data_IF_855762182494
#
_entry.id   IF_855762182494
#
_cell.length_a   1.000
_cell.length_b   1.000
_cell.length_c   1.000
_cell.angle_alpha   90.00
_cell.angle_beta   90.00
_cell.angle_gamma   90.00
#
_symmetry.space_group_name_H-M   'P 1'
#
loop_
_entity.id
_entity.type
_entity.pdbx_description
1 polymer ?
2 water ?
#
# COMPACT_ATOMS: atom_id res chain seq x y z
N UNK A 2 -9.06 -27.16 19.60
CA UNK A 2 -10.41 -26.86 20.06
C UNK A 2 -10.64 -25.36 20.24
N UNK A 3 -9.60 -24.60 20.57
CA UNK A 3 -9.68 -23.15 20.41
C UNK A 3 -9.94 -22.81 18.95
N UNK A 4 -10.78 -21.81 18.72
CA UNK A 4 -11.11 -21.41 17.35
C UNK A 4 -11.01 -19.89 17.22
N UNK A 5 -10.86 -19.44 15.98
CA UNK A 5 -10.77 -18.02 15.69
C UNK A 5 -12.16 -17.39 15.73
N UNK A 6 -12.33 -16.34 16.54
CA UNK A 6 -13.65 -15.74 16.67
C UNK A 6 -14.00 -14.81 15.51
N UNK A 7 -13.02 -14.41 14.70
CA UNK A 7 -13.31 -13.56 13.56
C UNK A 7 -14.09 -14.31 12.48
N UNK A 8 -14.97 -13.57 11.81
CA UNK A 8 -15.66 -14.11 10.65
C UNK A 8 -14.66 -14.39 9.53
N UNK A 9 -15.00 -15.37 8.69
CA UNK A 9 -14.11 -15.75 7.59
C UNK A 9 -13.87 -14.60 6.62
N UNK A 10 -14.81 -13.65 6.53
CA UNK A 10 -14.61 -12.49 5.67
C UNK A 10 -13.54 -11.53 6.22
N UNK A 11 -13.05 -11.77 7.43
CA UNK A 11 -11.99 -10.96 8.01
C UNK A 11 -10.68 -11.72 8.09
N UNK A 12 -10.56 -12.84 7.38
CA UNK A 12 -9.34 -13.60 7.23
C UNK A 12 -8.94 -13.50 5.76
N UNK A 13 -7.75 -12.95 5.49
CA UNK A 13 -7.36 -12.54 4.15
C UNK A 13 -6.11 -13.27 3.70
N UNK A 14 -6.21 -13.99 2.58
CA UNK A 14 -5.04 -14.57 1.95
C UNK A 14 -4.45 -13.51 1.02
N UNK A 15 -3.24 -13.07 1.32
CA UNK A 15 -2.59 -12.01 0.56
C UNK A 15 -1.68 -12.69 -0.46
N UNK A 16 -2.11 -12.71 -1.73
CA UNK A 16 -1.41 -13.48 -2.76
C UNK A 16 -1.18 -12.66 -4.01
N UNK A 17 -1.23 -11.33 -3.90
CA UNK A 17 -1.08 -10.44 -5.03
C UNK A 17 -0.66 -9.08 -4.50
N UNK A 18 -0.12 -8.25 -5.39
CA UNK A 18 0.42 -6.97 -4.95
C UNK A 18 -0.68 -6.05 -4.48
N UNK A 19 -1.84 -6.05 -5.14
CA UNK A 19 -2.94 -5.21 -4.67
C UNK A 19 -3.38 -5.61 -3.27
N UNK A 20 -3.40 -6.91 -2.97
CA UNK A 20 -3.80 -7.35 -1.64
C UNK A 20 -2.76 -6.99 -0.60
N UNK A 21 -1.48 -7.01 -0.97
CA UNK A 21 -0.41 -6.63 -0.07
C UNK A 21 -0.53 -5.16 0.33
N UNK A 22 -0.78 -4.27 -0.63
CA UNK A 22 -0.89 -2.85 -0.30
C UNK A 22 -2.20 -2.54 0.43
N UNK A 23 -3.27 -3.30 0.16
CA UNK A 23 -4.48 -3.12 0.96
C UNK A 23 -4.23 -3.52 2.41
N UNK A 24 -3.49 -4.61 2.62
CA UNK A 24 -3.07 -4.99 3.97
C UNK A 24 -2.24 -3.88 4.62
N UNK A 25 -1.25 -3.36 3.90
CA UNK A 25 -0.37 -2.33 4.45
C UNK A 25 -1.18 -1.11 4.84
N UNK A 26 -2.20 -0.76 4.04
CA UNK A 26 -3.05 0.38 4.36
C UNK A 26 -3.70 0.23 5.74
N UNK A 27 -4.18 -0.97 6.05
CA UNK A 27 -4.77 -1.22 7.37
C UNK A 27 -3.68 -1.22 8.45
N UNK A 28 -2.62 -1.98 8.24
CA UNK A 28 -1.66 -2.22 9.32
C UNK A 28 -0.87 -0.98 9.69
N UNK A 29 -0.60 -0.08 8.74
CA UNK A 29 0.21 1.08 9.07
C UNK A 29 -0.48 2.03 10.04
N UNK A 30 -1.77 1.87 10.29
CA UNK A 30 -2.44 2.70 11.29
C UNK A 30 -2.77 1.96 12.58
N UNK A 31 -2.42 0.70 12.70
CA UNK A 31 -2.70 -0.03 13.92
C UNK A 31 -1.67 0.28 15.00
N UNK A 32 -2.09 0.10 16.24
CA UNK A 32 -1.21 0.27 17.39
C UNK A 32 -0.76 -1.06 17.99
N UNK A 33 -1.38 -2.17 17.61
CA UNK A 33 -0.98 -3.47 18.12
C UNK A 33 -1.25 -4.52 17.05
N UNK A 34 -0.23 -5.33 16.74
CA UNK A 34 -0.28 -6.38 15.72
C UNK A 34 0.40 -7.61 16.30
N UNK A 35 -0.10 -8.79 15.96
CA UNK A 35 0.58 -10.02 16.31
C UNK A 35 1.12 -10.66 15.03
N UNK A 36 2.25 -11.36 15.16
CA UNK A 36 2.79 -12.01 13.95
C UNK A 36 3.29 -13.41 14.27
N UNK A 37 3.26 -14.23 13.22
CA UNK A 37 3.74 -15.60 13.20
C UNK A 37 4.10 -15.94 11.75
N UNK A 38 4.68 -17.12 11.55
CA UNK A 38 5.07 -17.52 10.21
C UNK A 38 5.07 -19.03 10.10
N UNK A 39 4.97 -19.51 8.86
CA UNK A 39 5.06 -20.93 8.56
C UNK A 39 6.13 -21.13 7.49
N UNK A 40 6.88 -22.23 7.64
CA UNK A 40 8.04 -22.49 6.82
C UNK A 40 7.88 -23.80 6.06
N UNK A 41 8.46 -23.85 4.87
CA UNK A 41 8.49 -25.10 4.12
C UNK A 41 9.23 -26.16 4.92
N UNK A 42 8.75 -27.41 4.94
CA UNK A 42 9.56 -28.49 5.51
C UNK A 42 10.93 -28.53 4.83
N UNK A 43 11.95 -28.85 5.61
CA UNK A 43 13.32 -28.85 5.11
C UNK A 43 13.89 -30.26 5.14
N UNK A 44 14.81 -30.50 4.21
CA UNK A 44 15.44 -31.80 4.03
C UNK A 44 16.94 -31.62 3.85
N UNK A 45 17.54 -30.86 4.76
CA UNK A 45 18.94 -30.51 4.70
C UNK A 45 19.23 -29.22 3.97
N UNK A 46 18.32 -28.74 3.12
CA UNK A 46 18.53 -27.54 2.35
C UNK A 46 18.26 -26.28 3.15
N UNK A 47 18.25 -25.16 2.43
CA UNK A 47 18.02 -23.87 3.06
C UNK A 47 16.56 -23.69 3.44
N UNK A 48 16.33 -22.86 4.45
CA UNK A 48 14.97 -22.58 4.88
C UNK A 48 14.30 -21.60 3.93
N UNK A 49 13.00 -21.80 3.71
CA UNK A 49 12.19 -20.96 2.84
C UNK A 49 10.85 -20.69 3.50
N UNK A 50 10.41 -19.43 3.47
CA UNK A 50 9.14 -19.04 4.09
C UNK A 50 7.98 -19.45 3.19
N UNK A 51 6.93 -20.00 3.82
CA UNK A 51 5.67 -20.23 3.11
C UNK A 51 4.65 -19.12 3.36
N UNK A 52 4.39 -18.82 4.64
CA UNK A 52 3.41 -17.81 5.05
C UNK A 52 4.01 -16.91 6.11
N UNK A 53 3.60 -15.64 6.09
CA UNK A 53 3.75 -14.73 7.24
C UNK A 53 2.35 -14.24 7.61
N UNK A 54 1.99 -14.38 8.88
CA UNK A 54 0.64 -14.05 9.33
C UNK A 54 0.69 -12.83 10.25
N UNK A 55 -0.15 -11.84 9.95
CA UNK A 55 -0.23 -10.59 10.71
C UNK A 55 -1.67 -10.39 11.14
N UNK A 56 -1.89 -10.30 12.46
CA UNK A 56 -3.23 -10.23 13.03
C UNK A 56 -3.46 -8.92 13.76
N UNK A 57 -4.63 -8.34 13.56
CA UNK A 57 -5.17 -7.27 14.40
C UNK A 57 -6.39 -7.82 15.12
N UNK A 58 -6.98 -7.01 16.01
CA UNK A 58 -8.18 -7.48 16.68
C UNK A 58 -9.33 -7.72 15.72
N UNK A 59 -9.27 -7.16 14.51
CA UNK A 59 -10.38 -7.20 13.56
C UNK A 59 -10.14 -8.02 12.31
N UNK A 60 -8.87 -8.31 11.97
CA UNK A 60 -8.54 -8.96 10.71
C UNK A 60 -7.27 -9.77 10.89
N UNK A 61 -7.16 -10.86 10.12
CA UNK A 61 -5.92 -11.60 10.03
C UNK A 61 -5.51 -11.65 8.56
N UNK A 62 -4.26 -11.29 8.29
CA UNK A 62 -3.68 -11.34 6.95
C UNK A 62 -2.64 -12.45 6.88
N UNK A 63 -2.67 -13.23 5.82
CA UNK A 63 -1.70 -14.31 5.63
C UNK A 63 -0.99 -14.05 4.32
N UNK A 64 0.26 -13.58 4.39
CA UNK A 64 1.03 -13.31 3.18
C UNK A 64 1.55 -14.63 2.62
N UNK A 65 1.11 -14.97 1.40
CA UNK A 65 1.57 -16.18 0.72
C UNK A 65 2.87 -15.84 0.01
N UNK A 66 3.99 -16.17 0.64
CA UNK A 66 5.28 -15.76 0.11
C UNK A 66 5.60 -16.54 -1.15
N UNK A 67 5.09 -17.77 -1.25
CA UNK A 67 5.38 -18.60 -2.42
C UNK A 67 4.71 -18.05 -3.67
N UNK A 68 3.50 -17.52 -3.56
CA UNK A 68 2.70 -17.12 -4.71
C UNK A 68 2.82 -15.62 -5.02
N UNK A 69 3.11 -14.80 -4.00
CA UNK A 69 2.92 -13.36 -4.15
C UNK A 69 3.99 -12.69 -5.01
N UNK A 70 5.22 -13.24 -5.04
CA UNK A 70 6.29 -12.66 -5.87
C UNK A 70 6.62 -11.21 -5.46
N UNK A 71 6.73 -10.99 -4.15
CA UNK A 71 7.07 -9.67 -3.64
C UNK A 71 8.55 -9.36 -3.83
N UNK A 72 8.86 -8.09 -4.03
CA UNK A 72 10.20 -7.60 -4.36
C UNK A 72 10.80 -6.82 -3.20
N UNK A 73 12.09 -6.46 -3.27
CA UNK A 73 12.71 -5.76 -2.12
C UNK A 73 11.96 -4.52 -1.65
N UNK A 74 11.40 -3.72 -2.57
CA UNK A 74 10.64 -2.54 -2.16
C UNK A 74 9.43 -2.94 -1.31
N UNK A 75 8.75 -4.03 -1.67
CA UNK A 75 7.56 -4.44 -0.92
C UNK A 75 7.92 -4.86 0.49
N UNK A 76 8.96 -5.68 0.64
CA UNK A 76 9.41 -6.10 1.97
C UNK A 76 9.95 -4.92 2.76
N UNK A 77 10.67 -4.02 2.12
CA UNK A 77 11.15 -2.85 2.83
C UNK A 77 10.00 -1.99 3.33
N UNK A 78 8.91 -1.94 2.56
CA UNK A 78 7.76 -1.15 2.99
C UNK A 78 7.07 -1.77 4.19
N UNK A 79 7.00 -3.10 4.23
CA UNK A 79 6.41 -3.77 5.39
C UNK A 79 7.29 -3.60 6.62
N UNK A 80 8.61 -3.73 6.46
CA UNK A 80 9.50 -3.52 7.59
C UNK A 80 9.40 -2.10 8.12
N UNK A 81 9.38 -1.12 7.21
CA UNK A 81 9.40 0.27 7.67
C UNK A 81 8.09 0.68 8.32
N UNK A 82 6.96 0.26 7.77
CA UNK A 82 5.67 0.80 8.18
C UNK A 82 4.96 -0.04 9.23
N UNK A 83 5.53 -1.20 9.60
CA UNK A 83 4.95 -2.05 10.64
C UNK A 83 6.01 -2.48 11.64
N UNK A 84 7.04 -3.20 11.18
CA UNK A 84 7.89 -3.91 12.14
C UNK A 84 8.91 -3.02 12.82
N UNK A 85 9.57 -2.13 12.07
CA UNK A 85 10.63 -1.29 12.63
C UNK A 85 10.11 0.05 13.11
N UNK A 86 8.95 0.05 13.74
CA UNK A 86 8.35 1.24 14.30
C UNK A 86 8.20 1.09 15.80
N UNK A 87 8.71 2.05 16.56
CA UNK A 87 8.60 1.99 18.01
C UNK A 87 7.20 2.31 18.51
N UNK A 88 6.32 2.86 17.65
CA UNK A 88 4.98 3.27 18.07
C UNK A 88 3.91 2.23 17.75
N UNK A 89 4.31 1.04 17.28
CA UNK A 89 3.38 -0.07 17.06
C UNK A 89 3.87 -1.27 17.85
N UNK A 90 3.03 -1.75 18.76
CA UNK A 90 3.35 -2.97 19.51
C UNK A 90 3.17 -4.20 18.61
N UNK A 91 4.20 -5.04 18.52
CA UNK A 91 4.11 -6.33 17.85
C UNK A 91 4.17 -7.43 18.91
N UNK A 92 3.23 -8.36 18.85
CA UNK A 92 3.23 -9.53 19.73
C UNK A 92 3.77 -10.73 18.98
N UNK A 93 4.53 -11.56 19.67
CA UNK A 93 5.19 -12.71 19.07
C UNK A 93 5.44 -13.74 20.16
N UNK A 94 5.84 -14.94 19.76
CA UNK A 94 6.31 -15.96 20.69
C UNK A 94 7.68 -16.41 20.21
N UNK A 95 8.71 -16.22 21.04
CA UNK A 95 10.09 -16.50 20.69
C UNK A 95 10.48 -15.95 19.32
N UNK A 96 10.36 -14.61 19.14
CA UNK A 96 10.54 -14.02 17.80
C UNK A 96 11.93 -14.18 17.20
N UNK A 97 12.96 -14.32 18.03
CA UNK A 97 14.34 -14.37 17.51
C UNK A 97 14.51 -15.48 16.48
N UNK A 98 13.79 -16.58 16.64
CA UNK A 98 13.91 -17.69 15.70
C UNK A 98 13.50 -17.27 14.30
N UNK A 99 12.26 -16.79 14.14
CA UNK A 99 11.79 -16.38 12.81
C UNK A 99 12.62 -15.23 12.27
N UNK A 100 12.91 -14.23 13.11
CA UNK A 100 13.54 -13.01 12.63
C UNK A 100 14.95 -13.27 12.13
N UNK A 101 15.74 -14.06 12.88
CA UNK A 101 17.07 -14.41 12.40
C UNK A 101 17.00 -15.19 11.10
N UNK A 102 16.02 -16.10 10.99
CA UNK A 102 15.88 -16.90 9.77
C UNK A 102 15.41 -16.05 8.59
N UNK A 103 14.57 -15.03 8.83
CA UNK A 103 14.19 -14.12 7.76
C UNK A 103 15.41 -13.46 7.12
N UNK A 104 16.44 -13.16 7.93
CA UNK A 104 17.58 -12.41 7.37
C UNK A 104 18.24 -13.20 6.24
N UNK A 105 18.12 -14.52 6.26
CA UNK A 105 18.70 -15.34 5.22
C UNK A 105 17.69 -15.75 4.17
N UNK A 106 16.44 -16.00 4.57
CA UNK A 106 15.43 -16.46 3.62
C UNK A 106 14.76 -15.32 2.87
N UNK A 107 14.61 -14.16 3.52
CA UNK A 107 13.92 -13.01 2.95
C UNK A 107 14.71 -11.77 3.33
N UNK A 108 15.90 -11.59 2.74
CA UNK A 108 16.84 -10.60 3.29
C UNK A 108 16.33 -9.16 3.25
N UNK A 109 15.46 -8.81 2.29
CA UNK A 109 14.92 -7.45 2.24
C UNK A 109 13.92 -7.16 3.35
N UNK A 110 13.35 -8.19 3.98
CA UNK A 110 12.43 -8.03 5.10
C UNK A 110 13.29 -7.95 6.36
N UNK A 111 13.90 -6.77 6.53
CA UNK A 111 14.99 -6.58 7.46
C UNK A 111 14.44 -6.03 8.78
N UNK A 112 13.96 -6.94 9.62
CA UNK A 112 13.37 -6.57 10.91
C UNK A 112 14.46 -6.38 11.95
N UNK A 113 14.41 -5.26 12.68
CA UNK A 113 15.36 -4.95 13.73
C UNK A 113 14.85 -5.46 15.08
N UNK A 114 15.57 -6.41 15.65
CA UNK A 114 15.22 -6.95 16.98
C UNK A 114 16.53 -7.27 17.68
N UNK A 115 16.95 -6.38 18.59
CA UNK A 115 18.28 -6.48 19.19
C UNK A 115 18.28 -5.74 20.52
N UNK A 116 19.42 -5.85 21.21
CA UNK A 116 19.58 -5.24 22.53
C UNK A 116 19.28 -3.75 22.51
N UNK A 117 19.77 -3.05 21.49
CA UNK A 117 19.54 -1.60 21.40
C UNK A 117 18.06 -1.29 21.29
N UNK A 118 17.39 -1.86 20.28
CA UNK A 118 15.98 -1.59 20.03
C UNK A 118 15.24 -2.88 19.78
N UNK A 119 14.17 -3.09 20.55
CA UNK A 119 13.23 -4.17 20.31
C UNK A 119 12.28 -3.85 19.17
N UNK A 120 12.31 -2.62 18.66
CA UNK A 120 11.30 -2.14 17.71
C UNK A 120 9.89 -2.38 18.24
N UNK A 121 9.74 -2.38 19.56
CA UNK A 121 8.47 -2.64 20.23
C UNK A 121 7.92 -4.03 19.88
N UNK A 122 8.81 -5.00 19.65
CA UNK A 122 8.40 -6.39 19.48
C UNK A 122 8.47 -7.08 20.85
N UNK A 123 7.33 -7.55 21.32
CA UNK A 123 7.25 -8.22 22.62
C UNK A 123 7.22 -9.73 22.42
N UNK A 124 8.19 -10.41 23.02
CA UNK A 124 8.19 -11.87 23.13
C UNK A 124 7.27 -12.26 24.28
N UNK A 125 6.18 -12.96 23.98
CA UNK A 125 5.26 -13.33 25.07
C UNK A 125 5.86 -14.36 26.00
N UNK A 126 6.86 -15.12 25.55
CA UNK A 126 7.55 -16.02 26.48
C UNK A 126 8.29 -15.24 27.55
N UNK A 127 8.80 -14.06 27.23
CA UNK A 127 9.46 -13.21 28.24
C UNK A 127 8.45 -12.64 29.21
N UNK A 128 7.28 -12.22 28.71
CA UNK A 128 6.22 -11.76 29.61
C UNK A 128 5.74 -12.87 30.52
N UNK A 129 5.60 -14.08 29.97
CA UNK A 129 5.27 -15.25 30.77
C UNK A 129 6.24 -15.44 31.92
N UNK A 130 7.54 -15.44 31.61
CA UNK A 130 8.54 -15.65 32.65
C UNK A 130 8.55 -14.51 33.67
N UNK A 131 8.20 -13.30 33.23
CA UNK A 131 8.21 -12.15 34.13
C UNK A 131 7.06 -12.23 35.14
N UNK A 132 5.86 -12.52 34.66
CA UNK A 132 4.69 -12.53 35.54
C UNK A 132 4.64 -13.76 36.43
N UNK A 133 5.30 -14.86 36.02
CA UNK A 133 5.42 -16.06 36.85
C UNK A 133 5.98 -15.74 38.22
N UNK A 134 6.78 -14.68 38.33
CA UNK A 134 7.48 -14.34 39.55
C UNK A 134 6.62 -13.56 40.53
N UNK A 135 5.49 -13.00 40.10
CA UNK A 135 4.56 -12.39 41.03
C UNK A 135 3.77 -13.49 41.74
N UNK A 136 3.96 -13.59 43.06
CA UNK A 136 3.32 -14.68 43.81
C UNK A 136 1.81 -14.65 43.70
N UNK A 137 1.22 -13.45 43.57
CA UNK A 137 -0.22 -13.30 43.47
C UNK A 137 -0.76 -13.63 42.09
N UNK A 138 0.07 -13.67 41.07
CA UNK A 138 -0.42 -13.79 39.70
C UNK A 138 -0.98 -15.18 39.45
N UNK A 139 -2.20 -15.23 38.94
CA UNK A 139 -2.85 -16.49 38.56
C UNK A 139 -3.41 -16.37 37.14
N UNK A 140 -3.02 -17.30 36.28
CA UNK A 140 -3.70 -17.42 34.99
C UNK A 140 -5.16 -17.82 35.23
N UNK A 141 -6.07 -17.41 34.33
CA UNK A 141 -7.50 -17.74 34.55
C UNK A 141 -7.79 -19.21 34.48
N UNK A 142 -6.95 -19.99 33.80
CA UNK A 142 -7.09 -21.43 33.78
C UNK A 142 -5.76 -21.98 34.26
N UNK A 143 -5.38 -21.58 35.47
CA UNK A 143 -4.03 -21.80 35.95
C UNK A 143 -3.72 -23.28 36.08
N UNK A 144 -2.48 -23.62 35.77
CA UNK A 144 -1.94 -24.96 35.98
C UNK A 144 -0.52 -24.79 36.48
N UNK A 145 -0.02 -25.83 37.13
CA UNK A 145 1.30 -25.78 37.75
C UNK A 145 2.35 -26.34 36.80
N UNK A 146 3.43 -25.58 36.61
CA UNK A 146 4.66 -26.04 35.98
C UNK A 146 4.41 -26.77 34.65
N UNK A 147 3.74 -26.07 33.73
CA UNK A 147 3.62 -26.59 32.39
C UNK A 147 4.87 -26.22 31.59
N UNK A 148 5.14 -27.00 30.54
CA UNK A 148 6.20 -26.64 29.61
C UNK A 148 5.88 -25.29 28.99
N UNK A 149 6.91 -24.48 28.76
CA UNK A 149 6.72 -23.10 28.32
C UNK A 149 6.70 -23.02 26.79
N UNK A 150 5.61 -23.54 26.22
CA UNK A 150 5.34 -23.45 24.79
C UNK A 150 4.01 -22.73 24.57
N UNK A 151 3.73 -22.40 23.30
CA UNK A 151 2.55 -21.60 23.00
C UNK A 151 1.26 -22.36 23.30
N UNK A 152 1.23 -23.67 23.01
CA UNK A 152 0.02 -24.44 23.26
C UNK A 152 -0.37 -24.40 24.74
N UNK A 153 0.62 -24.47 25.63
CA UNK A 153 0.30 -24.42 27.05
C UNK A 153 -0.11 -23.01 27.48
N UNK A 154 0.49 -21.98 26.90
CA UNK A 154 0.07 -20.62 27.22
C UNK A 154 -1.36 -20.36 26.78
N UNK A 155 -1.77 -20.91 25.63
CA UNK A 155 -3.15 -20.79 25.19
C UNK A 155 -4.09 -21.43 26.21
N UNK A 156 -3.75 -22.62 26.70
CA UNK A 156 -4.61 -23.25 27.70
C UNK A 156 -4.70 -22.43 28.97
N UNK A 157 -3.55 -21.93 29.46
CA UNK A 157 -3.54 -21.13 30.69
C UNK A 157 -4.38 -19.87 30.56
N UNK A 158 -4.35 -19.23 29.39
CA UNK A 158 -5.02 -17.95 29.24
C UNK A 158 -6.45 -18.06 28.75
N UNK A 159 -6.75 -19.03 27.88
CA UNK A 159 -8.04 -19.12 27.25
C UNK A 159 -8.85 -20.36 27.60
N UNK A 160 -8.26 -21.33 28.30
CA UNK A 160 -9.02 -22.47 28.78
C UNK A 160 -9.43 -23.45 27.71
N UNK A 161 -8.77 -23.41 26.55
CA UNK A 161 -9.03 -24.36 25.49
C UNK A 161 -7.72 -24.92 24.97
N UNK A 162 -7.82 -26.09 24.34
CA UNK A 162 -6.66 -26.74 23.75
C UNK A 162 -6.35 -26.10 22.39
N UNK A 163 -5.08 -25.85 22.14
CA UNK A 163 -4.62 -25.38 20.83
C UNK A 163 -4.39 -26.58 19.93
N UNK A 164 -5.20 -26.71 18.88
CA UNK A 164 -5.04 -27.79 17.91
C UNK A 164 -3.79 -27.54 17.09
N UNK A 165 -2.76 -28.35 17.32
CA UNK A 165 -1.47 -28.24 16.66
C UNK A 165 -1.26 -29.29 15.57
N UNK A 166 -2.33 -29.97 15.14
CA UNK A 166 -2.15 -31.09 14.21
C UNK A 166 -1.58 -30.64 12.87
N UNK A 167 -1.72 -29.37 12.51
CA UNK A 167 -1.20 -28.86 11.25
C UNK A 167 0.11 -28.08 11.40
N UNK A 168 0.68 -28.04 12.61
CA UNK A 168 1.91 -27.31 12.85
C UNK A 168 3.02 -27.75 11.90
N UNK A 169 3.18 -29.07 11.73
CA UNK A 169 4.21 -29.64 10.88
C UNK A 169 3.64 -30.24 9.61
N UNK A 170 2.51 -29.69 9.14
CA UNK A 170 1.94 -30.08 7.86
C UNK A 170 2.82 -29.59 6.71
N UNK A 171 2.44 -29.95 5.48
CA UNK A 171 3.25 -29.63 4.32
C UNK A 171 2.92 -28.21 3.90
N UNK A 172 3.67 -27.25 4.45
CA UNK A 172 3.43 -25.85 4.14
C UNK A 172 3.86 -25.45 2.73
N UNK A 173 4.49 -26.35 1.98
CA UNK A 173 4.89 -26.05 0.61
C UNK A 173 3.82 -26.42 -0.42
N UNK A 174 2.81 -27.17 -0.02
CA UNK A 174 1.79 -27.55 -0.99
C UNK A 174 0.89 -26.37 -1.31
N UNK A 175 0.48 -26.27 -2.58
CA UNK A 175 -0.44 -25.25 -3.04
C UNK A 175 -1.53 -25.87 -3.90
N UNK A 176 -2.81 -25.56 -3.67
CA UNK A 176 -3.24 -24.66 -2.58
C UNK A 176 -3.11 -25.31 -1.21
N UNK A 177 -2.99 -24.47 -0.18
CA UNK A 177 -3.05 -24.98 1.16
C UNK A 177 -4.46 -25.45 1.48
N UNK A 178 -4.56 -26.41 2.38
CA UNK A 178 -5.87 -26.91 2.81
C UNK A 178 -6.50 -25.93 3.79
N UNK A 179 -7.83 -25.94 3.85
CA UNK A 179 -8.52 -25.00 4.74
C UNK A 179 -8.08 -25.18 6.19
N UNK A 180 -7.75 -26.40 6.61
CA UNK A 180 -7.30 -26.62 7.98
C UNK A 180 -5.94 -25.98 8.23
N UNK A 181 -5.09 -25.94 7.20
CA UNK A 181 -3.79 -25.27 7.32
C UNK A 181 -3.97 -23.76 7.45
N UNK A 182 -4.82 -23.18 6.59
CA UNK A 182 -5.08 -21.75 6.67
C UNK A 182 -5.69 -21.37 8.02
N UNK A 183 -6.58 -22.22 8.54
CA UNK A 183 -7.19 -21.91 9.84
C UNK A 183 -6.14 -21.94 10.96
N UNK A 184 -5.29 -22.96 10.97
CA UNK A 184 -4.22 -23.03 11.96
C UNK A 184 -3.30 -21.82 11.86
N UNK A 185 -2.92 -21.45 10.65
CA UNK A 185 -1.97 -20.34 10.49
C UNK A 185 -2.57 -19.03 10.98
N UNK A 186 -3.84 -18.78 10.66
CA UNK A 186 -4.45 -17.52 11.08
C UNK A 186 -4.59 -17.46 12.60
N UNK A 187 -5.02 -18.55 13.21
CA UNK A 187 -5.19 -18.56 14.66
C UNK A 187 -3.85 -18.48 15.38
N UNK A 188 -2.76 -18.98 14.78
CA UNK A 188 -1.49 -18.96 15.50
C UNK A 188 -1.01 -17.53 15.72
N UNK A 189 -1.38 -16.62 14.82
CA UNK A 189 -1.10 -15.21 15.07
C UNK A 189 -2.17 -14.58 15.99
N UNK A 190 -3.45 -14.82 15.71
CA UNK A 190 -4.51 -14.13 16.46
C UNK A 190 -4.49 -14.48 17.95
N UNK A 191 -4.16 -15.72 18.30
CA UNK A 191 -4.24 -16.11 19.70
C UNK A 191 -3.23 -15.34 20.56
N UNK A 192 -2.18 -14.78 19.94
CA UNK A 192 -1.23 -13.97 20.69
C UNK A 192 -1.90 -12.72 21.24
N UNK A 193 -2.83 -12.14 20.48
CA UNK A 193 -3.58 -10.99 20.98
C UNK A 193 -4.44 -11.38 22.17
N UNK A 194 -5.11 -12.52 22.07
CA UNK A 194 -5.95 -13.00 23.17
C UNK A 194 -5.12 -13.32 24.41
N UNK A 195 -3.92 -13.90 24.22
CA UNK A 195 -3.02 -14.17 25.35
C UNK A 195 -2.62 -12.86 26.03
N UNK A 196 -2.15 -11.88 25.25
CA UNK A 196 -1.73 -10.61 25.87
C UNK A 196 -2.87 -9.99 26.65
N UNK A 197 -4.07 -10.01 26.09
CA UNK A 197 -5.22 -9.41 26.78
C UNK A 197 -5.50 -10.11 28.10
N UNK A 198 -5.38 -11.43 28.14
CA UNK A 198 -5.64 -12.16 29.38
C UNK A 198 -4.59 -11.84 30.45
N UNK A 199 -3.32 -11.73 30.05
CA UNK A 199 -2.27 -11.41 31.01
C UNK A 199 -2.43 -9.98 31.52
N UNK A 200 -2.72 -9.04 30.62
CA UNK A 200 -3.00 -7.66 31.01
C UNK A 200 -4.07 -7.59 32.08
N UNK A 201 -5.18 -8.30 31.86
CA UNK A 201 -6.29 -8.25 32.81
C UNK A 201 -5.89 -8.78 34.18
N UNK A 202 -5.08 -9.85 34.21
CA UNK A 202 -4.70 -10.41 35.50
C UNK A 202 -3.66 -9.55 36.21
N UNK A 203 -2.76 -8.89 35.48
CA UNK A 203 -1.85 -7.94 36.11
C UNK A 203 -2.61 -6.78 36.76
N UNK A 204 -3.62 -6.26 36.06
CA UNK A 204 -4.46 -5.23 36.63
C UNK A 204 -5.19 -5.75 37.88
N UNK A 205 -5.60 -7.03 37.85
CA UNK A 205 -6.33 -7.61 38.97
C UNK A 205 -5.48 -7.63 40.24
N UNK A 206 -4.18 -7.86 40.12
CA UNK A 206 -3.31 -7.89 41.29
C UNK A 206 -2.61 -6.54 41.47
N UNK A 207 -3.24 -5.48 40.97
CA UNK A 207 -2.84 -4.09 41.23
C UNK A 207 -1.46 -3.75 40.68
N UNK A 208 -1.12 -4.33 39.53
CA UNK A 208 0.08 -3.94 38.80
C UNK A 208 -0.33 -3.21 37.53
N UNK A 209 0.59 -2.43 36.97
CA UNK A 209 0.30 -1.69 35.74
C UNK A 209 0.92 -2.45 34.58
N UNK A 210 0.12 -3.11 33.76
CA UNK A 210 0.71 -3.85 32.62
C UNK A 210 1.48 -2.97 31.64
N UNK A 211 1.09 -1.69 31.46
CA UNK A 211 1.85 -0.83 30.55
C UNK A 211 3.24 -0.54 31.11
N UNK A 212 3.36 -0.39 32.44
CA UNK A 212 4.67 -0.18 33.03
C UNK A 212 5.56 -1.40 32.83
N UNK A 213 4.99 -2.60 33.01
CA UNK A 213 5.72 -3.84 32.78
C UNK A 213 6.11 -3.99 31.31
N UNK A 214 5.18 -3.66 30.40
CA UNK A 214 5.47 -3.71 28.98
C UNK A 214 6.70 -2.87 28.62
N UNK A 215 6.73 -1.61 29.09
CA UNK A 215 7.86 -0.75 28.74
C UNK A 215 9.18 -1.31 29.26
N UNK A 216 9.18 -1.86 30.48
CA UNK A 216 10.41 -2.43 31.01
C UNK A 216 10.89 -3.61 30.16
N UNK A 217 9.96 -4.48 29.73
CA UNK A 217 10.36 -5.63 28.93
C UNK A 217 10.91 -5.22 27.58
N UNK A 218 10.37 -4.16 26.99
CA UNK A 218 10.82 -3.71 25.68
C UNK A 218 12.14 -2.95 25.76
N UNK A 219 12.79 -2.91 26.92
CA UNK A 219 14.03 -2.15 27.11
C UNK A 219 15.16 -2.97 27.74
N UNK A 220 15.00 -4.27 27.92
CA UNK A 220 16.08 -5.06 28.52
C UNK A 220 16.65 -6.08 27.54
N UNK B 2 -17.35 24.65 -17.59
CA UNK B 2 -18.54 24.04 -18.16
C UNK B 2 -18.44 22.52 -18.11
N UNK B 3 -17.31 21.98 -18.56
CA UNK B 3 -17.08 20.55 -18.40
C UNK B 3 -17.01 20.19 -16.93
N UNK B 4 -17.58 19.03 -16.58
CA UNK B 4 -17.60 18.56 -15.20
C UNK B 4 -17.18 17.11 -15.15
N UNK B 5 -16.77 16.69 -13.95
CA UNK B 5 -16.35 15.31 -13.71
C UNK B 5 -17.55 14.39 -13.62
N UNK B 6 -17.52 13.29 -14.38
CA UNK B 6 -18.65 12.38 -14.44
C UNK B 6 -18.74 11.44 -13.24
N UNK B 7 -17.65 11.24 -12.51
CA UNK B 7 -17.67 10.39 -11.33
C UNK B 7 -18.39 11.07 -10.19
N UNK B 8 -19.01 10.26 -9.32
CA UNK B 8 -19.60 10.87 -8.14
C UNK B 8 -18.55 11.05 -7.06
N UNK B 9 -18.93 11.82 -6.03
CA UNK B 9 -17.96 12.35 -5.08
C UNK B 9 -17.26 11.27 -4.28
N UNK B 10 -17.91 10.13 -4.10
CA UNK B 10 -17.31 9.04 -3.34
C UNK B 10 -16.21 8.32 -4.10
N UNK B 11 -16.02 8.63 -5.39
CA UNK B 11 -14.91 8.09 -6.17
C UNK B 11 -13.86 9.14 -6.44
N UNK B 12 -13.89 10.25 -5.73
CA UNK B 12 -12.84 11.26 -5.73
C UNK B 12 -12.24 11.27 -4.34
N UNK B 13 -10.95 10.95 -4.24
CA UNK B 13 -10.31 10.63 -2.96
C UNK B 13 -9.22 11.64 -2.69
N UNK B 14 -9.32 12.33 -1.56
CA UNK B 14 -8.22 13.15 -1.08
C UNK B 14 -7.28 12.26 -0.28
N UNK B 15 -6.06 12.11 -0.77
CA UNK B 15 -5.08 11.21 -0.17
C UNK B 15 -4.18 12.08 0.71
N UNK B 16 -4.43 12.07 2.03
CA UNK B 16 -3.73 12.95 2.95
C UNK B 16 -3.11 12.19 4.12
N UNK B 17 -2.87 10.89 3.96
CA UNK B 17 -2.23 10.07 4.98
C UNK B 17 -1.61 8.84 4.33
N UNK B 18 -0.72 8.18 5.08
CA UNK B 18 -0.07 6.98 4.56
C UNK B 18 -1.06 5.86 4.30
N UNK B 19 -2.07 5.68 5.16
CA UNK B 19 -3.01 4.60 4.92
C UNK B 19 -3.82 4.84 3.65
N UNK B 20 -4.21 6.09 3.39
CA UNK B 20 -4.94 6.38 2.17
C UNK B 20 -4.04 6.24 0.96
N UNK B 21 -2.76 6.55 1.12
CA UNK B 21 -1.80 6.37 0.04
C UNK B 21 -1.66 4.90 -0.36
N UNK B 22 -1.57 4.01 0.64
CA UNK B 22 -1.42 2.60 0.30
C UNK B 22 -2.71 2.01 -0.23
N UNK B 23 -3.88 2.53 0.20
CA UNK B 23 -5.13 2.09 -0.39
C UNK B 23 -5.21 2.49 -1.85
N UNK B 24 -4.77 3.70 -2.16
CA UNK B 24 -4.67 4.13 -3.55
C UNK B 24 -3.75 3.20 -4.35
N UNK B 25 -2.56 2.89 -3.80
CA UNK B 25 -1.64 2.04 -4.53
C UNK B 25 -2.23 0.65 -4.75
N UNK B 26 -3.04 0.15 -3.82
CA UNK B 26 -3.68 -1.14 -4.00
C UNK B 26 -4.52 -1.15 -5.28
N UNK B 27 -5.25 -0.07 -5.54
CA UNK B 27 -6.01 0.06 -6.79
C UNK B 27 -5.08 0.23 -7.98
N UNK B 28 -4.18 1.21 -7.90
CA UNK B 28 -3.44 1.64 -9.09
C UNK B 28 -2.47 0.58 -9.58
N UNK B 29 -1.94 -0.25 -8.69
CA UNK B 29 -0.95 -1.22 -9.12
C UNK B 29 -1.56 -2.30 -10.01
N UNK B 30 -2.89 -2.40 -10.12
CA UNK B 30 -3.51 -3.35 -11.04
C UNK B 30 -4.13 -2.68 -12.26
N UNK B 31 -4.06 -1.37 -12.37
CA UNK B 31 -4.62 -0.69 -13.53
C UNK B 31 -3.71 -0.80 -14.73
N UNK B 32 -4.32 -0.73 -15.92
CA UNK B 32 -3.58 -0.70 -17.18
C UNK B 32 -3.51 0.68 -17.80
N UNK B 33 -4.25 1.65 -17.30
CA UNK B 33 -4.18 3.01 -17.83
C UNK B 33 -4.51 3.99 -16.71
N UNK B 34 -3.65 4.98 -16.53
CA UNK B 34 -3.76 5.97 -15.46
C UNK B 34 -3.36 7.32 -16.03
N UNK B 35 -4.14 8.34 -15.76
CA UNK B 35 -3.78 9.69 -16.17
C UNK B 35 -3.18 10.42 -14.99
N UNK B 36 -2.24 11.32 -15.24
CA UNK B 36 -1.70 12.10 -14.13
C UNK B 36 -1.54 13.58 -14.47
N UNK B 37 -1.60 14.38 -13.41
CA UNK B 37 -1.42 15.82 -13.46
C UNK B 37 -0.93 16.26 -12.08
N UNK B 38 -0.58 17.54 -11.97
CA UNK B 38 -0.12 18.03 -10.68
C UNK B 38 -0.39 19.51 -10.55
N UNK B 39 -0.38 19.98 -9.30
CA UNK B 39 -0.52 21.40 -8.99
C UNK B 39 0.62 21.82 -8.07
N UNK B 40 1.13 23.03 -8.29
CA UNK B 40 2.32 23.51 -7.63
C UNK B 40 2.04 24.78 -6.84
N UNK B 41 2.72 24.91 -5.70
CA UNK B 41 2.67 26.13 -4.92
C UNK B 41 3.11 27.32 -5.78
N UNK B 42 2.46 28.48 -5.64
CA UNK B 42 2.92 29.68 -6.35
C UNK B 42 4.38 30.00 -6.03
N UNK B 43 5.08 30.51 -7.04
CA UNK B 43 6.52 30.74 -6.97
C UNK B 43 6.79 32.24 -6.86
N UNK B 44 7.61 32.62 -5.87
CA UNK B 44 8.06 33.99 -5.68
C UNK B 44 9.59 33.97 -5.57
N UNK B 45 10.27 33.75 -6.69
CA UNK B 45 11.72 33.71 -6.67
C UNK B 45 12.28 32.71 -5.67
N UNK B 46 11.69 31.53 -5.59
CA UNK B 46 12.16 30.49 -4.71
C UNK B 46 12.10 29.13 -5.38
N UNK B 47 12.41 28.07 -4.65
CA UNK B 47 12.35 26.73 -5.22
C UNK B 47 10.90 26.28 -5.38
N UNK B 48 10.67 25.43 -6.38
CA UNK B 48 9.34 24.91 -6.65
C UNK B 48 9.00 23.82 -5.63
N UNK B 49 7.72 23.77 -5.24
CA UNK B 49 7.22 22.81 -4.27
C UNK B 49 5.86 22.30 -4.73
N UNK B 50 5.65 20.99 -4.62
CA UNK B 50 4.41 20.38 -5.09
C UNK B 50 3.31 20.53 -4.05
N UNK B 51 2.10 20.88 -4.51
CA UNK B 51 0.92 20.87 -3.67
C UNK B 51 0.12 19.57 -3.80
N UNK B 52 -0.23 19.20 -5.04
CA UNK B 52 -1.06 18.03 -5.29
C UNK B 52 -0.46 17.26 -6.46
N UNK B 53 -0.60 15.93 -6.40
CA UNK B 53 -0.43 15.07 -7.56
C UNK B 53 -1.73 14.30 -7.73
N UNK B 54 -2.29 14.33 -8.96
CA UNK B 54 -3.59 13.73 -9.24
C UNK B 54 -3.41 12.53 -10.17
N UNK B 55 -4.00 11.41 -9.78
CA UNK B 55 -3.93 10.17 -10.55
C UNK B 55 -5.34 9.69 -10.79
N UNK B 56 -5.72 9.52 -12.06
CA UNK B 56 -7.10 9.20 -12.43
C UNK B 56 -7.16 7.86 -13.17
N UNK B 57 -8.16 7.08 -12.83
CA UNK B 57 -8.59 5.92 -13.61
C UNK B 57 -9.99 6.21 -14.12
N UNK B 58 -10.53 5.29 -14.94
CA UNK B 58 -11.89 5.50 -15.39
C UNK B 58 -12.91 5.49 -14.25
N UNK B 59 -12.55 4.92 -13.09
CA UNK B 59 -13.51 4.78 -11.99
C UNK B 59 -13.23 5.64 -10.77
N UNK B 60 -12.01 6.17 -10.63
CA UNK B 60 -11.62 6.88 -9.41
C UNK B 60 -10.58 7.94 -9.74
N UNK B 61 -10.60 9.03 -9.00
CA UNK B 61 -9.53 10.03 -9.04
C UNK B 61 -8.96 10.17 -7.64
N UNK B 62 -7.63 10.10 -7.56
CA UNK B 62 -6.89 10.27 -6.31
C UNK B 62 -6.11 11.56 -6.36
N UNK B 63 -6.17 12.35 -5.31
CA UNK B 63 -5.43 13.60 -5.24
C UNK B 63 -4.51 13.50 -4.03
N UNK B 64 -3.21 13.34 -4.28
CA UNK B 64 -2.24 13.21 -3.20
C UNK B 64 -1.94 14.61 -2.71
N UNK B 65 -2.31 14.89 -1.45
CA UNK B 65 -1.98 16.17 -0.83
C UNK B 65 -0.56 16.05 -0.29
N UNK B 66 0.40 16.54 -1.07
CA UNK B 66 1.81 16.39 -0.71
C UNK B 66 2.11 17.21 0.54
N UNK B 67 1.42 18.33 0.72
CA UNK B 67 1.73 19.19 1.86
C UNK B 67 1.34 18.53 3.17
N UNK B 68 0.22 17.82 3.21
CA UNK B 68 -0.34 17.29 4.46
C UNK B 68 0.07 15.84 4.71
N UNK B 69 0.35 15.07 3.64
CA UNK B 69 0.45 13.62 3.77
C UNK B 69 1.70 13.15 4.52
N UNK B 70 2.77 13.93 4.52
CA UNK B 70 4.03 13.54 5.17
C UNK B 70 4.55 12.21 4.64
N UNK B 71 4.51 12.03 3.32
CA UNK B 71 5.01 10.78 2.75
C UNK B 71 6.53 10.78 2.79
N UNK B 72 7.08 9.60 3.01
CA UNK B 72 8.51 9.42 3.17
C UNK B 72 9.15 8.92 1.87
N UNK B 73 10.48 8.99 1.75
CA UNK B 73 11.12 8.60 0.48
C UNK B 73 10.71 7.23 -0.02
N UNK B 74 10.54 6.24 0.85
CA UNK B 74 10.15 4.92 0.38
C UNK B 74 8.73 4.91 -0.18
N UNK B 75 7.86 5.77 0.35
CA UNK B 75 6.51 5.86 -0.22
C UNK B 75 6.54 6.39 -1.64
N UNK B 76 7.35 7.42 -1.89
CA UNK B 76 7.49 7.92 -3.25
C UNK B 76 8.13 6.87 -4.15
N UNK B 77 9.08 6.09 -3.62
CA UNK B 77 9.66 5.02 -4.41
C UNK B 77 8.61 4.00 -4.78
N UNK B 78 7.66 3.75 -3.88
CA UNK B 78 6.61 2.78 -4.14
C UNK B 78 5.69 3.27 -5.24
N UNK B 79 5.41 4.57 -5.27
CA UNK B 79 4.57 5.09 -6.34
C UNK B 79 5.30 5.06 -7.67
N UNK B 80 6.59 5.39 -7.68
CA UNK B 80 7.36 5.29 -8.91
C UNK B 80 7.42 3.85 -9.42
N UNK B 81 7.66 2.89 -8.52
CA UNK B 81 7.82 1.51 -8.96
C UNK B 81 6.49 0.91 -9.41
N UNK B 82 5.41 1.17 -8.67
CA UNK B 82 4.13 0.52 -8.94
C UNK B 82 3.29 1.22 -10.00
N UNK B 83 3.63 2.43 -10.40
CA UNK B 83 2.84 3.16 -11.40
C UNK B 83 3.72 3.72 -12.51
N UNK B 84 4.59 4.67 -12.18
CA UNK B 84 5.20 5.50 -13.22
C UNK B 84 6.26 4.75 -14.02
N UNK B 85 7.03 3.87 -13.37
CA UNK B 85 8.14 3.19 -14.03
C UNK B 85 7.79 1.80 -14.53
N UNK B 86 6.50 1.48 -14.63
CA UNK B 86 6.05 0.19 -15.15
C UNK B 86 5.74 0.30 -16.62
N UNK B 87 6.40 -0.53 -17.43
CA UNK B 87 6.17 -0.50 -18.87
C UNK B 87 4.78 -1.01 -19.25
N UNK B 88 4.14 -1.80 -18.39
CA UNK B 88 2.87 -2.42 -18.72
C UNK B 88 1.67 -1.63 -18.24
N UNK B 89 1.87 -0.39 -17.79
CA UNK B 89 0.78 0.53 -17.46
C UNK B 89 0.95 1.77 -18.32
N UNK B 90 -0.08 2.09 -19.10
CA UNK B 90 -0.07 3.33 -19.87
C UNK B 90 -0.39 4.52 -18.96
N UNK B 91 0.46 5.54 -18.98
CA UNK B 91 0.23 6.80 -18.27
C UNK B 91 -0.11 7.85 -19.32
N UNK B 92 -1.21 8.57 -19.09
CA UNK B 92 -1.60 9.69 -19.92
C UNK B 92 -1.20 10.99 -19.25
N UNK B 93 -0.78 11.96 -20.06
CA UNK B 93 -0.28 13.22 -19.55
C UNK B 93 -0.41 14.28 -20.64
N UNK B 94 -0.17 15.53 -20.27
CA UNK B 94 -0.05 16.61 -21.24
C UNK B 94 1.22 17.37 -20.92
N UNK B 95 2.16 17.40 -21.87
CA UNK B 95 3.48 18.00 -21.69
C UNK B 95 4.14 17.55 -20.39
N UNK B 96 4.36 16.25 -20.20
CA UNK B 96 4.82 15.74 -18.90
C UNK B 96 6.23 16.18 -18.51
N UNK B 97 7.07 16.61 -19.47
CA UNK B 97 8.45 16.95 -19.12
C UNK B 97 8.52 18.08 -18.11
N UNK B 98 7.58 19.02 -18.17
CA UNK B 98 7.55 20.11 -17.21
C UNK B 98 7.42 19.58 -15.78
N UNK B 99 6.37 18.80 -15.53
CA UNK B 99 6.14 18.29 -14.18
C UNK B 99 7.26 17.36 -13.74
N UNK B 100 7.67 16.45 -14.62
CA UNK B 100 8.62 15.40 -14.23
C UNK B 100 9.98 16.01 -13.91
N UNK B 101 10.46 16.93 -14.75
CA UNK B 101 11.72 17.61 -14.45
C UNK B 101 11.61 18.39 -13.15
N UNK B 102 10.44 18.96 -12.86
CA UNK B 102 10.24 19.67 -11.61
C UNK B 102 10.17 18.71 -10.42
N UNK B 103 9.62 17.50 -10.63
CA UNK B 103 9.63 16.48 -9.58
C UNK B 103 11.05 16.12 -9.16
N UNK B 104 12.01 16.24 -10.08
CA UNK B 104 13.36 15.73 -9.83
C UNK B 104 14.03 16.42 -8.65
N UNK B 105 13.68 17.67 -8.39
CA UNK B 105 14.22 18.41 -7.26
C UNK B 105 13.21 18.62 -6.13
N UNK B 106 11.92 18.69 -6.45
CA UNK B 106 10.92 18.84 -5.40
C UNK B 106 10.73 17.54 -4.63
N UNK B 107 10.76 16.41 -5.33
CA UNK B 107 10.55 15.09 -4.74
C UNK B 107 11.66 14.16 -5.20
N UNK B 108 12.87 14.33 -4.64
CA UNK B 108 14.03 13.61 -5.21
C UNK B 108 13.93 12.09 -5.15
N UNK B 109 13.15 11.53 -4.21
CA UNK B 109 13.02 10.08 -4.11
C UNK B 109 11.94 9.51 -5.04
N UNK B 110 11.21 10.38 -5.74
CA UNK B 110 10.18 9.98 -6.69
C UNK B 110 10.87 9.82 -8.05
N UNK B 111 11.54 8.68 -8.22
CA UNK B 111 12.51 8.53 -9.31
C UNK B 111 11.80 8.22 -10.63
N UNK B 112 11.10 9.21 -11.15
CA UNK B 112 10.45 9.12 -12.46
C UNK B 112 11.37 9.71 -13.50
N UNK B 113 11.28 9.17 -14.71
CA UNK B 113 12.18 9.48 -15.82
C UNK B 113 11.35 9.60 -17.09
N UNK B 114 11.52 10.70 -17.83
CA UNK B 114 10.79 10.83 -19.08
C UNK B 114 11.59 11.61 -20.12
N UNK B 115 11.74 11.01 -21.28
CA UNK B 115 12.09 11.70 -22.52
C UNK B 115 11.12 11.21 -23.59
N UNK B 116 11.03 11.98 -24.67
CA UNK B 116 10.20 11.52 -25.79
C UNK B 116 10.79 10.29 -26.45
N UNK B 117 12.07 9.98 -26.21
CA UNK B 117 12.68 8.77 -26.73
C UNK B 117 12.67 7.62 -25.73
N UNK B 118 12.62 7.91 -24.43
CA UNK B 118 12.51 6.90 -23.37
C UNK B 118 11.33 7.29 -22.49
N UNK B 119 10.18 6.64 -22.72
CA UNK B 119 8.90 7.15 -22.22
C UNK B 119 8.43 6.52 -20.92
N UNK B 120 8.92 5.34 -20.54
CA UNK B 120 8.34 4.56 -19.44
C UNK B 120 6.83 4.38 -19.63
N UNK B 121 6.41 4.28 -20.90
CA UNK B 121 5.01 4.15 -21.28
C UNK B 121 4.18 5.36 -20.82
N UNK B 122 4.83 6.52 -20.74
CA UNK B 122 4.12 7.78 -20.50
C UNK B 122 3.83 8.41 -21.86
N UNK B 123 2.55 8.56 -22.18
CA UNK B 123 2.12 9.19 -23.43
C UNK B 123 1.81 10.66 -23.19
N UNK B 124 2.51 11.53 -23.92
CA UNK B 124 2.21 12.96 -23.97
C UNK B 124 1.10 13.18 -25.00
N UNK B 125 -0.08 13.60 -24.54
CA UNK B 125 -1.19 13.78 -25.47
C UNK B 125 -0.94 14.87 -26.49
N UNK B 126 -0.06 15.83 -26.17
CA UNK B 126 0.32 16.85 -27.14
C UNK B 126 1.09 16.25 -28.30
N UNK B 127 1.88 15.19 -28.05
CA UNK B 127 2.56 14.48 -29.15
C UNK B 127 1.58 13.68 -29.98
N UNK B 128 0.59 13.05 -29.35
CA UNK B 128 -0.45 12.35 -30.11
C UNK B 128 -1.21 13.32 -31.00
N UNK B 129 -1.51 14.50 -30.44
CA UNK B 129 -2.17 15.56 -31.20
C UNK B 129 -1.38 15.91 -32.45
N UNK B 130 -0.08 16.18 -32.30
CA UNK B 130 0.77 16.47 -33.44
C UNK B 130 0.79 15.30 -34.41
N UNK B 131 0.78 14.07 -33.91
CA UNK B 131 0.97 12.91 -34.76
C UNK B 131 -0.23 12.68 -35.69
N UNK B 132 -1.45 12.81 -35.18
CA UNK B 132 -2.61 12.47 -35.99
C UNK B 132 -2.92 13.52 -37.05
N UNK B 133 -2.32 14.70 -36.96
CA UNK B 133 -2.55 15.72 -37.99
C UNK B 133 -2.04 15.25 -39.35
N UNK B 134 -1.19 14.21 -39.39
CA UNK B 134 -0.67 13.67 -40.63
C UNK B 134 -1.67 12.81 -41.38
N UNK B 135 -2.75 12.36 -40.73
CA UNK B 135 -3.77 11.56 -41.38
C UNK B 135 -4.82 12.50 -41.95
N UNK B 136 -4.83 12.64 -43.28
CA UNK B 136 -5.71 13.61 -43.91
C UNK B 136 -7.17 13.34 -43.62
N UNK B 137 -7.53 12.08 -43.37
CA UNK B 137 -8.90 11.76 -43.04
C UNK B 137 -9.24 11.98 -41.56
N UNK B 138 -8.24 12.27 -40.73
CA UNK B 138 -8.50 12.44 -39.30
C UNK B 138 -9.03 13.83 -39.03
N UNK B 139 -10.18 13.89 -38.38
CA UNK B 139 -10.71 15.13 -37.83
C UNK B 139 -11.09 14.87 -36.39
N UNK B 140 -10.84 15.84 -35.51
CA UNK B 140 -11.39 15.74 -34.18
C UNK B 140 -12.92 15.81 -34.26
N UNK B 141 -13.62 15.24 -33.29
CA UNK B 141 -15.11 15.28 -33.35
C UNK B 141 -15.66 16.69 -33.46
N UNK B 142 -15.02 17.65 -32.81
CA UNK B 142 -15.42 19.06 -32.86
C UNK B 142 -14.25 19.86 -33.42
N UNK B 143 -13.79 19.43 -34.59
CA UNK B 143 -12.59 19.95 -35.21
C UNK B 143 -12.66 21.45 -35.46
N UNK B 144 -11.51 22.11 -35.31
CA UNK B 144 -11.33 23.50 -35.70
C UNK B 144 -10.03 23.59 -36.49
N UNK B 145 -9.96 24.56 -37.40
CA UNK B 145 -8.85 24.59 -38.36
C UNK B 145 -7.52 24.92 -37.68
N UNK B 146 -7.50 25.98 -36.87
CA UNK B 146 -6.25 26.49 -36.28
C UNK B 146 -6.46 26.70 -34.80
N UNK B 147 -5.60 26.07 -33.99
CA UNK B 147 -5.81 25.98 -32.54
C UNK B 147 -4.46 26.06 -31.85
N UNK B 148 -4.33 26.98 -30.88
CA UNK B 148 -3.18 26.96 -29.99
C UNK B 148 -3.22 25.69 -29.15
N UNK B 149 -2.08 25.00 -29.03
CA UNK B 149 -2.06 23.64 -28.49
C UNK B 149 -1.90 23.64 -26.97
N UNK B 150 -3.02 23.86 -26.28
CA UNK B 150 -3.09 23.69 -24.84
C UNK B 150 -4.20 22.70 -24.48
N UNK B 151 -4.26 22.34 -23.20
CA UNK B 151 -5.19 21.31 -22.78
C UNK B 151 -6.64 21.75 -22.93
N UNK B 152 -6.95 23.01 -22.58
CA UNK B 152 -8.33 23.47 -22.69
C UNK B 152 -8.83 23.36 -24.13
N UNK B 153 -7.96 23.71 -25.08
CA UNK B 153 -8.40 23.65 -26.48
C UNK B 153 -8.55 22.21 -26.94
N UNK B 154 -7.68 21.31 -26.45
CA UNK B 154 -7.84 19.89 -26.79
C UNK B 154 -9.13 19.32 -26.20
N UNK B 155 -9.50 19.74 -24.99
CA UNK B 155 -10.79 19.33 -24.45
C UNK B 155 -11.93 19.78 -25.35
N UNK B 156 -11.87 21.01 -25.86
CA UNK B 156 -12.95 21.47 -26.73
C UNK B 156 -12.99 20.69 -28.04
N UNK B 157 -11.83 20.41 -28.65
CA UNK B 157 -11.81 19.65 -29.90
C UNK B 157 -12.35 18.24 -29.73
N UNK B 158 -12.09 17.63 -28.58
CA UNK B 158 -12.46 16.23 -28.36
C UNK B 158 -13.85 16.06 -27.77
N UNK B 159 -14.27 16.97 -26.88
CA UNK B 159 -15.52 16.80 -26.15
C UNK B 159 -16.56 17.87 -26.43
N UNK B 160 -16.17 18.97 -27.08
CA UNK B 160 -17.12 20.01 -27.44
C UNK B 160 -17.51 20.92 -26.30
N UNK B 161 -16.73 20.88 -25.21
CA UNK B 161 -17.08 21.57 -23.98
C UNK B 161 -15.92 22.46 -23.56
N UNK B 162 -16.23 23.45 -22.72
CA UNK B 162 -15.24 24.37 -22.22
C UNK B 162 -14.67 23.86 -20.91
N UNK B 163 -13.34 23.79 -20.84
CA UNK B 163 -12.64 23.49 -19.60
C UNK B 163 -12.47 24.76 -18.79
N UNK B 164 -13.09 24.81 -17.61
CA UNK B 164 -12.97 25.96 -16.72
C UNK B 164 -11.58 25.98 -16.11
N UNK B 165 -10.77 26.96 -16.47
CA UNK B 165 -9.39 27.07 -15.99
C UNK B 165 -9.23 28.18 -14.96
N UNK B 166 -10.33 28.65 -14.38
CA UNK B 166 -10.24 29.78 -13.47
C UNK B 166 -9.40 29.47 -12.23
N UNK B 167 -9.29 28.20 -11.84
CA UNK B 167 -8.48 27.86 -10.67
C UNK B 167 -7.08 27.40 -11.03
N UNK B 168 -6.71 27.43 -12.31
CA UNK B 168 -5.39 26.98 -12.74
C UNK B 168 -4.27 27.64 -11.94
N UNK B 169 -4.32 28.96 -11.77
CA UNK B 169 -3.31 29.69 -11.02
C UNK B 169 -3.84 30.20 -9.68
N UNK B 170 -4.76 29.47 -9.08
CA UNK B 170 -5.22 29.75 -7.73
C UNK B 170 -4.10 29.45 -6.72
N UNK B 171 -4.37 29.79 -5.45
CA UNK B 171 -3.39 29.60 -4.39
C UNK B 171 -3.37 28.14 -3.98
N UNK B 172 -2.49 27.36 -4.63
CA UNK B 172 -2.42 25.94 -4.32
C UNK B 172 -1.73 25.65 -2.99
N UNK B 173 -1.17 26.68 -2.33
CA UNK B 173 -0.54 26.47 -1.03
C UNK B 173 -1.50 26.59 0.14
N UNK B 174 -2.70 27.13 -0.07
CA UNK B 174 -3.61 27.34 1.04
C UNK B 174 -4.22 26.01 1.50
N UNK B 175 -4.41 25.87 2.81
CA UNK B 175 -5.02 24.69 3.38
C UNK B 175 -6.06 25.13 4.39
N UNK B 176 -7.29 24.59 4.35
CA UNK B 176 -7.71 23.61 3.35
C UNK B 176 -7.88 24.23 1.97
N UNK B 177 -7.79 23.37 0.95
CA UNK B 177 -8.11 23.81 -0.39
C UNK B 177 -9.62 23.99 -0.53
N UNK B 178 -10.02 24.91 -1.42
CA UNK B 178 -11.43 25.12 -1.67
C UNK B 178 -12.00 24.00 -2.51
N UNK B 179 -13.31 23.77 -2.35
CA UNK B 179 -13.95 22.69 -3.12
C UNK B 179 -13.77 22.91 -4.61
N UNK B 180 -13.83 24.15 -5.08
CA UNK B 180 -13.63 24.42 -6.51
C UNK B 180 -12.22 24.09 -6.96
N UNK B 181 -11.22 24.26 -6.09
CA UNK B 181 -9.85 23.88 -6.45
C UNK B 181 -9.72 22.37 -6.55
N UNK B 182 -10.29 21.63 -5.59
CA UNK B 182 -10.22 20.18 -5.66
C UNK B 182 -10.93 19.66 -6.90
N UNK B 183 -12.07 20.26 -7.26
CA UNK B 183 -12.80 19.82 -8.45
C UNK B 183 -11.97 20.06 -9.71
N UNK B 184 -11.35 21.22 -9.81
CA UNK B 184 -10.50 21.52 -10.96
C UNK B 184 -9.35 20.53 -11.06
N UNK B 185 -8.71 20.23 -9.92
CA UNK B 185 -7.54 19.37 -9.92
C UNK B 185 -7.91 17.95 -10.34
N UNK B 186 -9.04 17.44 -9.84
CA UNK B 186 -9.44 16.09 -10.20
C UNK B 186 -9.78 15.98 -11.68
N UNK B 187 -10.52 16.97 -12.19
CA UNK B 187 -10.90 16.95 -13.60
C UNK B 187 -9.69 17.14 -14.50
N UNK B 188 -8.66 17.85 -14.05
CA UNK B 188 -7.53 18.10 -14.94
C UNK B 188 -6.80 16.79 -15.25
N UNK B 189 -6.85 15.83 -14.35
CA UNK B 189 -6.32 14.51 -14.68
C UNK B 189 -7.34 13.67 -15.44
N UNK B 190 -8.59 13.65 -14.97
CA UNK B 190 -9.59 12.74 -15.56
C UNK B 190 -9.84 13.06 -17.03
N UNK B 191 -9.84 14.35 -17.40
CA UNK B 191 -10.14 14.70 -18.79
C UNK B 191 -9.10 14.16 -19.75
N UNK B 192 -7.90 13.80 -19.28
CA UNK B 192 -6.92 13.19 -20.17
C UNK B 192 -7.40 11.82 -20.65
N UNK B 193 -8.08 11.06 -19.78
CA UNK B 193 -8.66 9.79 -20.20
C UNK B 193 -9.71 10.02 -21.28
N UNK B 194 -10.58 11.02 -21.06
CA UNK B 194 -11.64 11.33 -22.01
C UNK B 194 -11.06 11.75 -23.37
N UNK B 195 -9.97 12.51 -23.34
CA UNK B 195 -9.33 12.95 -24.58
C UNK B 195 -8.76 11.75 -25.33
N UNK B 196 -8.03 10.88 -24.63
CA UNK B 196 -7.45 9.73 -25.31
C UNK B 196 -8.53 8.86 -25.92
N UNK B 197 -9.61 8.63 -25.19
CA UNK B 197 -10.75 7.85 -25.68
C UNK B 197 -11.35 8.47 -26.93
N UNK B 198 -11.51 9.79 -26.94
CA UNK B 198 -12.10 10.44 -28.11
C UNK B 198 -11.21 10.27 -29.33
N UNK B 199 -9.90 10.37 -29.16
CA UNK B 199 -9.00 10.25 -30.30
C UNK B 199 -8.94 8.81 -30.78
N UNK B 200 -8.93 7.86 -29.85
CA UNK B 200 -8.95 6.44 -30.20
C UNK B 200 -10.19 6.10 -31.02
N UNK B 201 -11.37 6.58 -30.59
CA UNK B 201 -12.61 6.28 -31.29
C UNK B 201 -12.62 6.90 -32.68
N UNK B 202 -12.20 8.16 -32.79
CA UNK B 202 -12.06 8.81 -34.09
C UNK B 202 -11.19 7.97 -35.02
N UNK B 203 -10.08 7.47 -34.49
CA UNK B 203 -9.18 6.65 -35.28
C UNK B 203 -9.86 5.35 -35.73
N UNK B 204 -10.55 4.68 -34.80
CA UNK B 204 -11.27 3.46 -35.17
C UNK B 204 -12.36 3.76 -36.20
N UNK B 205 -12.92 4.96 -36.18
CA UNK B 205 -13.97 5.32 -37.13
C UNK B 205 -13.46 5.39 -38.56
N UNK B 206 -12.18 5.70 -38.74
CA UNK B 206 -11.64 5.86 -40.09
C UNK B 206 -10.66 4.73 -40.40
N UNK B 207 -10.87 3.57 -39.76
CA UNK B 207 -10.18 2.33 -40.11
C UNK B 207 -8.66 2.44 -39.89
N UNK B 208 -8.26 3.13 -38.82
CA UNK B 208 -6.88 3.09 -38.37
C UNK B 208 -6.82 2.39 -37.02
N UNK B 209 -5.62 1.90 -36.68
CA UNK B 209 -5.45 1.18 -35.42
C UNK B 209 -4.77 2.08 -34.39
N UNK B 210 -5.51 2.55 -33.38
CA UNK B 210 -4.88 3.43 -32.37
C UNK B 210 -3.78 2.75 -31.56
N UNK B 211 -3.87 1.42 -31.33
CA UNK B 211 -2.81 0.74 -30.60
C UNK B 211 -1.52 0.70 -31.39
N UNK B 212 -1.62 0.56 -32.72
CA UNK B 212 -0.43 0.64 -33.55
C UNK B 212 0.21 2.02 -33.47
N UNK B 213 -0.61 3.08 -33.49
CA UNK B 213 -0.09 4.43 -33.38
C UNK B 213 0.50 4.69 -31.99
N UNK B 214 -0.18 4.20 -30.96
CA UNK B 214 0.31 4.32 -29.59
C UNK B 214 1.70 3.70 -29.45
N UNK B 215 1.84 2.46 -29.93
CA UNK B 215 3.11 1.76 -29.78
C UNK B 215 4.22 2.50 -30.51
N UNK B 216 3.92 3.13 -31.65
CA UNK B 216 4.93 3.90 -32.35
C UNK B 216 5.35 5.13 -31.55
N UNK B 217 4.39 5.82 -30.94
CA UNK B 217 4.71 7.02 -30.18
C UNK B 217 5.56 6.69 -28.96
N UNK B 218 5.33 5.55 -28.33
CA UNK B 218 6.00 5.22 -27.09
C UNK B 218 7.40 4.64 -27.29
N UNK B 219 7.88 4.53 -28.52
CA UNK B 219 9.26 4.15 -28.77
C UNK B 219 10.00 5.28 -29.48
#
# INVERSE_FOLDING_TARGET
>A
SAHTLRLDESHVHLVDSKDKFYAMLSDLCRQSMIAFASEWKPTFGGANEVSLIQLATWDDVYMIDVMVSQLEPLDWAALAKNVFNRDDVLKLSFAPSTDISMFQKALPSFNVMYSSQSTSAILDLQLLWRHVERFDSFRFPYHEESVNQNLANLVRLCLGKKLDKSNQFSNWAQRPLRKEQLRYAALDAFCLLEIYDAIEKQLTHIQLDPNEILNALLNDVRPPSDS
>B
SAHTLRLDESHVHLVDSKDKFYAMLSDLCRQSMIAFASEWKPTFGGANEVSLIQLATWDDVYMIDVMVSQLEPLDWAALAKNVFNRDDVLKLSFAPSTDISMFQKALPSFNVMYSSQSTSAILDLQLLWRHVERFDSFRFPYHEESVNQNLANLVRLCLGKKLDKSNQFSNWAQRPLRKEQLRYAALDAFCLLEIYDAIEKQLTHIQLDPNEILNALLNDVRPPSDS
#
